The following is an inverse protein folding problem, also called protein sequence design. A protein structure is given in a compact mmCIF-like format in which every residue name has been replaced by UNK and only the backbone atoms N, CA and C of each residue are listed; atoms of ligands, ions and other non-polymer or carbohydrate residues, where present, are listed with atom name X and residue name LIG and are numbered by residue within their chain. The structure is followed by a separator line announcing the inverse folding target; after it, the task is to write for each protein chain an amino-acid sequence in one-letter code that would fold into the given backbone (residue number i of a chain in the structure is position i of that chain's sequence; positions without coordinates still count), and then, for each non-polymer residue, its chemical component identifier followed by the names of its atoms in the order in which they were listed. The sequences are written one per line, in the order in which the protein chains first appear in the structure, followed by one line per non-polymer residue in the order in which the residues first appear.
data_IF_056244982225
#
_entry.id   IF_056244982225
#
_cell.length_a   1.000
_cell.length_b   1.000
_cell.length_c   1.000
_cell.angle_alpha   90.00
_cell.angle_beta   90.00
_cell.angle_gamma   90.00
#
_symmetry.space_group_name_H-M   'P 1'
#
loop_
_entity.id
_entity.type
_entity.pdbx_description
1 polymer ?
#
# COMPACT_ATOMS: atom_id res chain seq x y z
N UNK A 1 -10.71 12.70 -0.14
CA UNK A 1 -10.72 11.69 1.10
C UNK A 1 -9.37 10.80 1.14
N UNK A 2 -8.39 11.45 1.30
CA UNK A 2 -7.33 10.67 1.36
C UNK A 2 -6.71 9.37 2.42
N UNK A 3 -6.98 8.57 1.38
CA UNK A 3 -6.88 7.31 2.12
C UNK A 3 -5.53 6.77 2.07
N UNK A 4 -4.62 6.89 3.49
CA UNK A 4 -3.59 5.98 3.43
C UNK A 4 -2.07 6.48 2.77
N UNK A 5 -1.77 7.99 3.48
CA UNK A 5 -0.07 8.48 3.69
C UNK A 5 0.42 8.46 5.00
N UNK A 6 -0.02 8.04 6.21
CA UNK A 6 0.04 8.11 7.44
C UNK A 6 0.65 7.12 8.38
N UNK A 7 0.10 5.71 7.59
CA UNK A 7 1.30 4.41 8.54
C UNK A 7 3.07 4.85 8.53
N UNK A 8 3.25 4.72 7.11
CA UNK A 8 4.63 4.13 7.32
C UNK A 8 5.50 5.07 7.92
N UNK A 9 5.21 6.43 7.24
CA UNK A 9 5.92 7.79 7.98
C UNK A 9 5.77 7.84 9.39
N UNK A 10 4.94 7.64 10.25
CA UNK A 10 4.46 7.13 11.57
C UNK A 10 5.85 6.08 11.93
N UNK A 11 5.67 5.19 11.08
CA UNK A 11 6.46 4.05 11.96
C UNK A 11 8.06 4.19 11.26
N UNK A 12 8.50 5.23 10.35
CA UNK A 12 9.41 5.27 10.30
C UNK A 12 10.14 6.27 11.30
N UNK A 13 9.30 7.40 11.55
CA UNK A 13 9.62 8.24 12.27
C UNK A 13 9.78 7.86 13.72
N UNK A 14 8.96 6.91 14.29
CA UNK A 14 9.76 6.13 15.31
C UNK A 14 10.48 4.62 15.67
N UNK A 15 10.86 4.55 14.34
CA UNK A 15 12.27 2.97 14.11
C UNK A 15 11.48 2.29 14.53
N UNK A 16 10.22 2.14 14.00
CA UNK A 16 9.30 0.73 14.14
C UNK A 16 8.78 -0.30 12.94
N UNK A 17 9.80 0.10 12.09
CA UNK A 17 9.81 -0.39 10.52
C UNK A 17 9.90 -1.88 10.24
N UNK A 18 10.69 -2.23 11.47
CA UNK A 18 11.89 -3.25 12.05
C UNK A 18 10.26 -4.63 12.14
N UNK A 19 9.05 -3.92 12.92
CA UNK A 19 8.01 -5.22 13.19
C UNK A 19 7.51 -5.49 11.84
N UNK A 20 7.50 -4.84 10.49
CA UNK A 20 6.69 -5.23 9.46
C UNK A 20 7.18 -5.62 8.33
N UNK A 21 8.98 -4.87 7.96
CA UNK A 21 9.72 -5.84 7.03
C UNK A 21 10.35 -6.90 7.37
N UNK A 22 9.85 -7.67 8.51
CA UNK A 22 10.30 -8.85 9.44
C UNK A 22 12.02 -8.55 9.40
N UNK A 23 12.59 -7.25 9.65
CA UNK A 23 13.92 -7.51 10.14
C UNK A 23 13.86 -7.29 11.87
N UNK A 24 12.97 -7.33 12.48
CA UNK A 24 12.77 -7.82 13.94
C UNK A 24 12.12 -8.71 14.02
N UNK A 25 12.93 -10.17 14.39
CA UNK A 25 12.01 -11.32 14.40
C UNK A 25 11.72 -11.20 16.01
N UNK A 26 10.38 -11.88 16.35
CA UNK A 26 10.10 -12.37 17.82
C UNK A 26 10.79 -13.15 18.25
N UNK A 27 11.49 -12.56 19.44
CA UNK A 27 12.06 -13.31 20.01
C UNK A 27 11.71 -14.99 20.78
N UNK A 28 12.49 -15.59 20.59
CA UNK A 28 12.22 -16.70 20.98
C UNK A 28 11.77 -17.82 22.00
N UNK A 29 13.01 -17.27 22.83
CA UNK A 29 12.89 -17.70 24.12
C UNK A 29 11.82 -16.85 25.18
N UNK A 30 10.88 -17.01 26.10
CA UNK A 30 10.17 -16.51 26.93
C UNK A 30 11.32 -15.72 27.96
N UNK A 31 12.54 -16.33 28.62
CA UNK A 31 13.26 -15.75 29.41
C UNK A 31 14.03 -14.25 28.71
N UNK A 32 14.09 -14.13 27.51
CA UNK A 32 14.65 -13.01 27.25
C UNK A 32 14.17 -11.74 27.60
N UNK A 33 14.93 -10.74 27.85
CA UNK A 33 14.11 -9.23 28.67
C UNK A 33 14.20 -8.78 27.62
N UNK A 34 14.34 -8.71 26.69
CA UNK A 34 13.56 -8.11 25.45
C UNK A 34 11.82 -8.93 24.79
N UNK A 35 11.72 -9.98 25.10
CA UNK A 35 10.07 -10.86 24.30
C UNK A 35 9.24 -9.58 25.17
N UNK A 36 9.14 -9.15 26.38
CA UNK A 36 8.07 -8.13 26.54
C UNK A 36 8.14 -7.12 26.28
N UNK A 37 9.36 -6.51 25.79
CA UNK A 37 9.76 -4.69 24.99
C UNK A 37 9.09 -5.09 23.78
N UNK A 38 9.48 -6.18 23.12
CA UNK A 38 8.93 -6.93 21.55
C UNK A 38 7.43 -6.77 21.29
N UNK A 39 6.67 -7.32 22.60
CA UNK A 39 5.21 -7.52 22.24
C UNK A 39 4.62 -5.88 22.77
N UNK A 40 5.29 -5.46 23.46
CA UNK A 40 4.34 -4.44 23.84
C UNK A 40 4.39 -3.34 22.33
N UNK A 41 5.73 -3.26 21.45
CA UNK A 41 6.01 -2.64 20.61
C UNK A 41 5.36 -2.98 19.24
N UNK A 42 4.86 -4.38 19.33
CA UNK A 42 3.90 -5.03 18.09
C UNK A 42 2.41 -4.87 18.86
N UNK A 43 2.00 -4.36 19.61
CA UNK A 43 0.41 -4.20 20.31
C UNK A 43 0.31 -2.92 19.66
N UNK A 44 1.59 -1.67 20.21
CA UNK A 44 1.89 -0.47 20.00
C UNK A 44 1.38 -0.09 17.92
N UNK A 45 1.97 -1.06 17.55
CA UNK A 45 2.31 -0.74 15.79
C UNK A 45 0.84 -1.60 14.95
N UNK A 46 0.14 -2.57 16.35
CA UNK A 46 -1.20 -2.92 16.24
C UNK A 46 -2.01 -2.36 15.83
N UNK A 47 -2.01 -1.53 16.72
CA UNK A 47 -3.13 -0.69 17.40
C UNK A 47 -3.02 0.86 16.53
N UNK A 48 -1.98 1.04 15.91
CA UNK A 48 -1.68 2.14 15.03
C UNK A 48 -2.16 1.81 13.79
N UNK A 49 -1.56 0.82 12.95
CA UNK A 49 -2.33 -0.24 12.35
C UNK A 49 -4.29 0.01 11.84
N UNK A 50 -4.64 -0.73 12.67
CA UNK A 50 -5.83 -0.85 13.06
C UNK A 50 -6.53 0.85 13.15
N UNK A 51 -5.90 2.01 13.88
CA UNK A 51 -6.50 3.21 14.17
C UNK A 51 -6.19 3.85 12.58
N UNK A 52 -5.58 3.35 11.67
CA UNK A 52 -5.46 4.08 10.14
C UNK A 52 -6.37 3.50 9.19
N UNK A 53 -7.70 2.22 9.76
CA UNK A 53 -8.26 2.15 8.53
C UNK A 53 -9.71 2.63 9.78
N UNK A 54 -10.17 2.26 8.24
CA UNK A 54 -11.94 2.23 8.61
C UNK A 54 -12.62 1.10 9.86
N UNK A 55 -13.50 1.60 10.50
CA UNK A 55 -14.24 0.95 11.45
C UNK A 55 -14.76 -0.10 10.88
N UNK A 56 -15.24 -0.25 9.48
CA UNK A 56 -15.80 -1.32 8.89
C UNK A 56 -14.85 -2.68 8.78
N UNK A 57 -13.34 -2.23 8.59
CA UNK A 57 -12.52 -3.28 8.36
C UNK A 57 -11.63 -3.48 9.72
N UNK A 58 -11.91 -2.97 10.75
CA UNK A 58 -11.24 -2.78 12.13
C UNK A 58 -11.65 -4.48 12.72
N UNK A 59 -12.86 -4.50 12.53
CA UNK A 59 -13.92 -5.52 13.18
C UNK A 59 -13.08 -6.69 12.44
N UNK A 60 -12.97 -7.01 11.10
CA UNK A 60 -12.53 -7.81 10.66
C UNK A 60 -10.85 -8.63 11.15
N UNK A 61 -10.15 -7.95 11.33
CA UNK A 61 -8.40 -7.30 11.92
C UNK A 61 -8.42 -7.74 13.39
N UNK A 62 -9.78 -7.78 14.22
CA UNK A 62 -9.51 -7.75 15.85
C UNK A 62 -8.61 -8.71 16.20
N UNK A 63 -8.55 -10.02 15.28
CA UNK A 63 -7.94 -11.21 16.05
C UNK A 63 -6.63 -11.40 15.96
N UNK A 64 -6.29 -10.20 14.91
CA UNK A 64 -4.12 -10.47 14.14
C UNK A 64 -3.48 -9.98 15.67
N UNK A 65 -2.88 -10.66 16.05
CA UNK A 65 -1.60 -10.59 17.10
C UNK A 65 -0.55 -10.31 16.63
N UNK A 66 -0.23 -10.41 15.49
CA UNK A 66 1.18 -10.10 14.63
C UNK A 66 0.72 -8.74 14.15
N UNK A 67 1.63 -7.99 14.06
CA UNK A 67 1.61 -6.85 13.20
C UNK A 67 2.32 -6.97 11.38
N UNK A 68 3.15 -7.46 11.50
CA UNK A 68 3.40 -8.26 10.25
C UNK A 68 2.44 -8.97 9.33
N UNK A 69 1.53 -10.06 10.02
CA UNK A 69 0.47 -10.45 9.40
C UNK A 69 -0.55 -9.42 9.42
N UNK A 70 -0.94 -8.88 10.11
CA UNK A 70 -2.28 -7.71 9.75
C UNK A 70 -1.80 -6.62 8.49
N UNK A 71 -0.63 -5.87 8.80
CA UNK A 71 -0.21 -5.36 7.66
C UNK A 71 -0.34 -6.16 6.05
N UNK A 72 0.23 -7.84 6.18
CA UNK A 72 0.03 -8.58 5.12
C UNK A 72 -1.24 -8.68 4.39
N UNK A 73 -2.15 -8.86 5.29
CA UNK A 73 -3.99 -8.72 4.89
C UNK A 73 -4.63 -7.62 4.71
N UNK A 74 -4.23 -6.89 4.73
CA UNK A 74 -4.38 -5.04 4.62
C UNK A 74 -3.83 -4.96 3.58
N UNK A 75 -2.51 -5.51 2.95
CA UNK A 75 -1.97 -4.76 1.88
C UNK A 75 -2.86 -6.27 0.80
N UNK A 76 -3.09 -7.44 0.90
CA UNK A 76 -3.74 -8.05 0.26
C UNK A 76 -5.21 -7.98 0.03
N UNK A 77 -5.83 -7.16 0.76
CA UNK A 77 -7.16 -7.08 0.84
C UNK A 77 -7.23 -5.57 -0.19
N UNK A 78 -6.47 -4.61 0.33
CA UNK A 78 -6.12 -3.31 -0.74
C UNK A 78 -5.84 -3.16 -1.85
N UNK A 79 -4.73 -4.57 -2.35
CA UNK A 79 -4.01 -4.85 -3.11
C UNK A 79 -4.78 -5.12 -4.53
N UNK A 80 -6.06 -5.77 -4.47
CA UNK A 80 -6.87 -6.70 -5.11
C UNK A 80 -8.20 -5.28 -5.46
N UNK A 81 -8.28 -4.46 -4.97
CA UNK A 81 -9.29 -3.48 -5.31
C UNK A 81 -8.83 -2.34 -6.22
N UNK A 82 -7.58 -2.06 -6.69
CA UNK A 82 -7.53 -1.17 -7.88
C UNK A 82 -7.98 -0.56 -8.53
N UNK A 83 -8.58 -1.72 -9.46
CA UNK A 83 -9.38 -2.21 -10.56
C UNK A 83 -9.82 -0.70 -10.95
N UNK A 84 -10.63 -0.52 -10.59
CA UNK A 84 -11.80 0.57 -10.28
C UNK A 84 -10.85 2.02 -10.70
N UNK A 85 -9.69 2.11 -9.41
CA UNK A 85 -8.74 3.34 -9.25
C UNK A 85 -8.22 3.43 -10.43
N UNK A 86 -7.20 2.21 -11.08
CA UNK A 86 -6.39 2.29 -12.08
C UNK A 86 -7.41 2.72 -13.55
N UNK A 87 -8.29 2.07 -13.53
CA UNK A 87 -9.39 2.54 -14.88
C UNK A 87 -9.99 4.11 -15.01
N UNK A 88 -10.18 4.37 -13.58
CA UNK A 88 -10.34 5.89 -13.18
C UNK A 88 -9.15 6.63 -13.68
N UNK A 89 -7.97 6.23 -12.93
CA UNK A 89 -6.91 6.74 -13.55
C UNK A 89 -6.73 6.64 -15.12
N UNK A 90 -6.82 6.26 -15.66
CA UNK A 90 -6.52 5.87 -16.95
C UNK A 90 -7.26 6.76 -17.51
N UNK A 91 -8.70 6.70 -17.64
CA UNK A 91 -9.76 7.65 -18.12
C UNK A 91 -9.30 9.21 -17.87
N UNK A 92 -9.22 9.39 -16.70
CA UNK A 92 -8.41 11.04 -16.88
C UNK A 92 -7.40 11.31 -17.37
N UNK A 93 -6.29 10.51 -17.24
CA UNK A 93 -5.21 10.46 -18.51
C UNK A 93 -5.86 10.79 -20.13
N UNK A 94 -6.67 10.01 -20.09
CA UNK A 94 -6.84 10.03 -21.10
C UNK A 94 -7.80 10.86 -22.00
N UNK A 95 -8.56 11.76 -21.12
CA UNK A 95 -9.67 13.12 -20.64
C UNK A 95 -8.51 14.22 -21.13
N UNK A 96 -7.38 14.20 -20.30
CA UNK A 96 -6.84 15.60 -19.91
C UNK A 96 -5.89 16.12 -21.34
N UNK A 97 -6.47 17.27 -21.45
CA UNK A 97 -6.53 18.22 -22.49
C UNK A 97 -5.84 19.48 -21.99
N UNK A 98 -5.01 20.19 -22.35
CA UNK A 98 -3.82 21.10 -21.74
C UNK A 98 -5.09 22.44 -22.13
N UNK A 99 -5.97 22.76 -23.05
CA UNK A 99 -7.03 23.70 -22.88
C UNK A 99 -6.78 25.54 -22.94
N UNK A 100 -6.79 25.76 -21.57
CA UNK A 100 -6.33 27.35 -21.59
C UNK A 100 -5.12 27.28 -20.55
N UNK A 101 -4.73 26.07 -20.00
CA UNK A 101 -3.76 26.12 -19.35
C UNK A 101 -2.31 26.18 -19.53
N UNK A 102 -1.17 27.05 -18.95
CA UNK A 102 0.24 26.73 -19.52
C UNK A 102 0.52 25.75 -19.32
N UNK A 103 1.86 25.75 -20.14
CA UNK A 103 2.52 24.47 -20.47
C UNK A 103 2.53 23.50 -19.33
N UNK A 104 3.61 24.39 -18.17
CA UNK A 104 3.92 23.67 -16.92
C UNK A 104 2.70 23.24 -16.33
N UNK A 105 1.69 23.62 -15.89
CA UNK A 105 0.29 23.47 -15.18
C UNK A 105 -0.04 22.32 -15.92
N UNK A 106 -0.32 22.25 -17.14
CA UNK A 106 -1.19 21.10 -18.14
C UNK A 106 0.25 19.66 -17.71
N UNK A 107 1.99 20.04 -17.59
CA UNK A 107 2.73 18.85 -17.23
C UNK A 107 2.57 18.40 -16.23
N UNK A 108 2.59 19.27 -15.18
CA UNK A 108 2.67 19.13 -13.54
C UNK A 108 0.90 17.72 -13.27
N UNK A 109 0.35 18.11 -14.01
CA UNK A 109 -0.98 17.57 -13.81
C UNK A 109 -0.69 16.28 -14.85
N UNK A 110 -0.81 16.56 -15.70
CA UNK A 110 -0.20 14.98 -15.97
C UNK A 110 0.89 13.89 -15.55
N UNK A 111 2.00 14.47 -14.99
CA UNK A 111 2.77 13.76 -14.53
C UNK A 111 2.22 13.18 -13.19
N UNK A 112 1.70 14.63 -12.36
CA UNK A 112 0.79 13.92 -10.98
C UNK A 112 -0.02 12.64 -11.42
N UNK A 113 -0.87 12.59 -12.09
CA UNK A 113 -2.30 11.57 -12.48
C UNK A 113 -0.49 10.01 -12.85
N UNK A 114 0.23 10.45 -14.06
CA UNK A 114 0.69 9.16 -13.77
C UNK A 114 1.92 8.78 -13.02
N UNK A 115 1.87 9.56 -12.03
CA UNK A 115 3.41 9.36 -10.60
C UNK A 115 2.32 8.42 -9.85
N UNK A 116 0.34 8.65 -9.77
CA UNK A 116 -0.50 8.01 -9.00
C UNK A 116 -0.39 6.49 -9.63
N UNK A 117 -0.66 7.00 -10.77
CA UNK A 117 -1.01 5.28 -11.81
C UNK A 117 0.14 4.50 -11.30
N UNK A 118 1.43 4.71 -11.44
CA UNK A 118 2.50 3.54 -11.23
C UNK A 118 2.46 3.03 -9.53
N UNK A 119 2.20 3.60 -9.23
CA UNK A 119 1.81 3.27 -7.73
C UNK A 119 0.83 2.10 -7.74
N UNK A 120 -0.40 1.93 -8.37
CA UNK A 120 -0.87 0.86 -8.83
C UNK A 120 -0.94 0.19 -9.31
N UNK A 121 -0.91 0.34 -10.97
CA UNK A 121 -0.03 -0.27 -12.24
C UNK A 121 1.74 -0.11 -11.92
N UNK A 122 2.44 -0.72 -11.81
CA UNK A 122 3.79 -0.60 -11.79
C UNK A 122 4.16 -1.36 -13.09
N UNK A 123 5.37 -0.46 -13.64
CA UNK A 123 5.58 -0.91 -15.19
C UNK A 123 6.70 -2.14 -14.36
N UNK A 124 6.64 -3.72 -14.91
CA UNK A 124 7.17 -4.32 -15.03
C UNK A 124 8.68 -4.33 -15.21
N UNK A 125 9.63 -4.39 -14.47
CA UNK A 125 10.94 -4.47 -14.94
C UNK A 125 11.13 -5.36 -16.16
N UNK A 126 11.52 -5.17 -17.26
CA UNK A 126 11.81 -5.97 -18.41
C UNK A 126 12.39 -7.17 -18.39
N UNK A 127 11.92 -8.34 -17.51
CA UNK A 127 12.58 -9.56 -16.98
C UNK A 127 11.98 -10.98 -18.37
N UNK A 128 12.64 -11.34 -19.43
CA UNK A 128 12.18 -12.32 -20.06
C UNK A 128 10.72 -13.60 -19.22
N UNK A 129 10.81 -13.60 -18.00
CA UNK A 129 10.58 -14.33 -17.09
C UNK A 129 8.59 -13.97 -16.65
N UNK A 130 8.57 -12.56 -17.12
CA UNK A 130 7.36 -12.06 -16.17
C UNK A 130 6.22 -11.79 -17.37
N UNK A 131 6.23 -12.97 -18.24
CA UNK A 131 5.12 -12.87 -19.56
C UNK A 131 3.14 -12.67 -18.62
N UNK A 132 3.66 -13.56 -17.31
CA UNK A 132 2.12 -13.64 -16.66
C UNK A 132 1.68 -12.18 -16.68
N UNK A 133 2.80 -11.55 -16.03
CA UNK A 133 2.20 -9.98 -15.31
C UNK A 133 1.72 -9.16 -16.36
N UNK A 134 2.03 -9.38 -17.54
CA UNK A 134 1.49 -8.34 -19.18
C UNK A 134 0.24 -9.38 -19.00
N UNK A 135 0.50 -10.48 -19.64
CA UNK A 135 -0.97 -11.41 -19.33
C UNK A 135 -2.52 -10.77 -18.43
N UNK A 136 -1.98 -10.48 -17.21
CA UNK A 136 -2.86 -10.39 -16.53
C UNK A 136 -2.97 -9.15 -16.21
N UNK A 137 -2.31 -7.89 -16.54
CA UNK A 137 -2.69 -6.74 -17.31
C UNK A 137 -3.61 -6.49 -18.48
N UNK A 138 -3.18 -7.45 -19.27
CA UNK A 138 -3.92 -7.41 -21.08
C UNK A 138 -5.39 -8.05 -20.42
N UNK A 139 -5.64 -8.35 -19.57
CA UNK A 139 -7.14 -9.28 -19.17
C UNK A 139 -7.99 -8.32 -18.13
N UNK A 140 -7.00 -7.60 -17.21
CA UNK A 140 -7.67 -6.70 -16.79
C UNK A 140 -8.07 -5.17 -17.82
N UNK A 141 -7.42 -5.15 -18.79
CA UNK A 141 -7.91 -3.84 -19.67
C UNK A 141 -8.78 -4.57 -20.88
N UNK A 142 -8.84 -5.92 -21.03
CA UNK A 142 -9.83 -6.37 -21.88
C UNK A 142 -11.29 -6.71 -21.80
N UNK A 143 -11.17 -6.78 -19.97
CA UNK A 143 -12.82 -6.61 -19.31
C UNK A 143 -13.54 -5.07 -19.52
N UNK A 144 -12.87 -4.53 -20.20
CA UNK A 144 -14.18 -3.44 -20.96
C UNK A 144 -14.43 -3.35 -22.41
#
# INVERSE_FOLDING_TARGET
MSAGRVPLAELCANNKLGFINSTLLKPTAPSDPLFKAWERCNDLVIFWLQNSVRSSVKSSLALVDDSQTLLLELQDRFTQQNGPQIFQLKRDLAILSQNQDSVSIYFGNLKGLWDELVVYDPIPECECVKLKILHDRYDRDCVI
#
